data_IF_224332372158
#
_entry.id   IF_224332372158
#
_cell.length_a   1.000
_cell.length_b   1.000
_cell.length_c   1.000
_cell.angle_alpha   90.00
_cell.angle_beta   90.00
_cell.angle_gamma   90.00
#
_symmetry.space_group_name_H-M   'P 1'
#
loop_
_entity.id
_entity.type
_entity.pdbx_description
1 polymer ?
#
# COMPACT_ATOMS: atom_id res chain seq x y z
N UNK A 1 -21.80 -7.86 -18.41
CA UNK A 1 -22.76 -8.44 -17.36
C UNK A 1 -22.24 -10.17 -17.47
N UNK A 2 -21.71 -10.76 -16.52
CA UNK A 2 -21.03 -12.39 -16.83
C UNK A 2 -22.35 -13.18 -16.92
N UNK A 3 -22.71 -13.61 -17.63
CA UNK A 3 -23.68 -14.29 -18.64
C UNK A 3 -24.02 -15.89 -17.47
N UNK A 4 -22.53 -16.49 -17.45
CA UNK A 4 -22.67 -17.76 -16.59
C UNK A 4 -22.92 -17.18 -15.42
N UNK A 5 -22.56 -16.53 -14.50
CA UNK A 5 -23.07 -16.45 -12.92
C UNK A 5 -24.59 -15.48 -12.95
N UNK A 6 -25.24 -15.44 -14.31
CA UNK A 6 -26.86 -14.90 -13.43
C UNK A 6 -27.24 -16.39 -13.99
N UNK A 7 -26.94 -17.46 -14.80
CA UNK A 7 -27.42 -18.46 -15.20
C UNK A 7 -27.44 -19.83 -13.77
N UNK A 8 -25.94 -19.50 -13.03
CA UNK A 8 -25.73 -20.11 -11.53
C UNK A 8 -26.80 -19.79 -10.64
N UNK A 9 -27.14 -18.24 -10.29
CA UNK A 9 -27.87 -17.73 -9.62
C UNK A 9 -29.61 -18.06 -10.04
N UNK A 10 -30.11 -18.23 -11.21
CA UNK A 10 -31.18 -19.17 -11.92
C UNK A 10 -30.79 -20.22 -11.37
N UNK A 11 -30.29 -21.14 -11.73
CA UNK A 11 -30.02 -22.28 -11.09
C UNK A 11 -30.22 -22.72 -9.09
N UNK A 12 -29.64 -21.88 -8.73
CA UNK A 12 -29.64 -21.77 -7.43
C UNK A 12 -31.19 -21.54 -7.01
N UNK A 13 -31.79 -20.43 -7.34
CA UNK A 13 -32.95 -19.99 -7.11
C UNK A 13 -34.37 -21.36 -7.72
N UNK A 14 -34.20 -22.13 -8.65
CA UNK A 14 -34.67 -23.30 -8.71
C UNK A 14 -34.50 -24.42 -7.97
N UNK A 15 -33.10 -25.02 -7.82
CA UNK A 15 -32.78 -25.82 -6.74
C UNK A 15 -33.70 -25.62 -5.25
N UNK A 16 -33.44 -23.82 -4.39
CA UNK A 16 -33.87 -23.80 -3.54
C UNK A 16 -35.50 -23.71 -3.41
N UNK A 17 -36.44 -23.12 -4.95
CA UNK A 17 -37.83 -23.91 -4.73
C UNK A 17 -37.94 -25.61 -5.31
N UNK A 18 -36.95 -26.31 -5.53
CA UNK A 18 -37.30 -27.55 -5.48
C UNK A 18 -37.11 -28.35 -3.68
N UNK A 19 -36.14 -27.51 -3.25
CA UNK A 19 -36.12 -27.63 -1.84
C UNK A 19 -37.61 -27.49 -1.37
N UNK A 20 -38.17 -26.28 -1.26
CA UNK A 20 -39.43 -25.67 -0.45
C UNK A 20 -40.24 -26.88 -1.23
N UNK A 21 -40.73 -26.95 -2.31
CA UNK A 21 -41.71 -28.18 -2.40
C UNK A 21 -41.44 -29.33 -2.10
N UNK A 22 -40.02 -29.64 -2.10
CA UNK A 22 -39.84 -31.20 -1.45
C UNK A 22 -40.05 -31.68 0.30
N UNK A 23 -40.86 -32.36 0.74
CA UNK A 23 -40.94 -32.58 1.91
C UNK A 23 -39.76 -33.09 2.62
N UNK A 24 -38.74 -33.84 2.49
CA UNK A 24 -37.44 -34.79 2.43
C UNK A 24 -36.34 -34.26 2.74
N UNK A 25 -36.45 -32.79 2.55
CA UNK A 25 -34.64 -32.31 2.73
C UNK A 25 -33.78 -32.92 1.89
N UNK A 26 -34.02 -33.46 0.57
CA UNK A 26 -32.94 -34.39 0.22
C UNK A 26 -32.04 -33.79 0.18
N UNK A 27 -30.59 -34.49 1.24
CA UNK A 27 -29.37 -34.68 1.47
C UNK A 27 -28.28 -34.02 0.18
N UNK A 28 -28.50 -34.75 -1.22
CA UNK A 28 -28.14 -34.36 -2.58
C UNK A 28 -28.60 -32.88 -2.54
N UNK A 29 -29.98 -32.15 -2.86
CA UNK A 29 -30.10 -31.19 -2.95
C UNK A 29 -29.39 -30.17 -2.20
N UNK A 30 -29.73 -30.25 -0.82
CA UNK A 30 -29.01 -29.65 -0.45
C UNK A 30 -27.20 -29.27 -0.17
N UNK A 31 -26.57 -30.76 -0.41
CA UNK A 31 -25.49 -30.47 -0.91
C UNK A 31 -25.13 -29.56 -2.09
N UNK A 32 -25.98 -30.45 -3.48
CA UNK A 32 -26.08 -29.33 -4.41
C UNK A 32 -26.27 -27.65 -4.50
N UNK A 33 -27.18 -27.43 -3.68
CA UNK A 33 -27.09 -25.95 -3.21
C UNK A 33 -25.49 -25.51 -2.84
N UNK A 34 -25.37 -25.92 -1.74
CA UNK A 34 -23.74 -25.12 -1.16
C UNK A 34 -22.70 -25.50 -1.51
N UNK A 35 -22.39 -26.05 -3.52
CA UNK A 35 -21.87 -26.52 -4.09
C UNK A 35 -22.03 -25.32 -4.48
N UNK A 36 -23.20 -25.24 -5.23
CA UNK A 36 -23.73 -24.09 -6.14
C UNK A 36 -23.60 -22.38 -5.88
N UNK A 37 -24.17 -22.64 -4.09
CA UNK A 37 -23.49 -20.99 -3.40
C UNK A 37 -21.61 -21.03 -3.40
N UNK A 38 -20.91 -22.02 -3.02
CA UNK A 38 -19.08 -21.88 -3.31
C UNK A 38 -18.88 -21.27 -4.24
N UNK A 39 -19.58 -22.26 -5.27
CA UNK A 39 -19.21 -21.63 -6.88
C UNK A 39 -19.55 -20.13 -7.28
N UNK A 40 -20.64 -20.06 -6.94
CA UNK A 40 -20.84 -18.12 -7.34
C UNK A 40 -20.12 -17.40 -6.59
N UNK A 41 -19.46 -17.54 -5.23
CA UNK A 41 -18.43 -16.79 -4.41
C UNK A 41 -17.33 -17.02 -5.04
N UNK A 42 -16.86 -18.05 -5.60
CA UNK A 42 -15.70 -18.17 -6.33
C UNK A 42 -15.82 -17.49 -7.54
N UNK A 43 -17.12 -17.73 -8.52
CA UNK A 43 -16.76 -16.93 -9.70
C UNK A 43 -17.13 -14.88 -9.37
N UNK A 44 -17.69 -14.44 -8.57
CA UNK A 44 -17.42 -13.55 -7.48
C UNK A 44 -16.60 -13.13 -7.88
N UNK A 45 -15.53 -13.27 -6.91
CA UNK A 45 -14.12 -13.37 -6.53
C UNK A 45 -13.37 -13.12 -7.64
N UNK A 46 -13.12 -13.81 -8.67
CA UNK A 46 -12.69 -14.41 -9.94
C UNK A 46 -12.58 -12.89 -10.75
N UNK A 47 -13.86 -12.48 -10.51
CA UNK A 47 -14.26 -11.45 -11.62
C UNK A 47 -14.11 -10.34 -11.24
N UNK A 48 -13.93 -10.21 -9.73
CA UNK A 48 -13.66 -8.68 -8.95
C UNK A 48 -12.12 -8.43 -9.34
N UNK A 49 -11.33 -10.01 -8.85
CA UNK A 49 -9.83 -9.70 -9.47
C UNK A 49 -9.53 -9.53 -10.62
N UNK A 50 -10.06 -10.19 -11.39
CA UNK A 50 -10.03 -9.59 -12.91
C UNK A 50 -10.07 -8.17 -13.40
N UNK A 51 -11.24 -7.91 -13.07
CA UNK A 51 -11.06 -6.30 -13.09
C UNK A 51 -10.53 -5.07 -12.31
N UNK A 52 -10.06 -5.75 -11.53
CA UNK A 52 -8.86 -5.32 -10.15
C UNK A 52 -7.64 -5.09 -11.24
N UNK A 53 -6.84 -6.14 -11.59
CA UNK A 53 -6.33 -5.95 -12.45
C UNK A 53 -6.49 -5.46 -13.73
N UNK A 54 -7.53 -5.54 -14.46
CA UNK A 54 -7.57 -4.81 -15.54
C UNK A 54 -7.89 -2.96 -15.58
N UNK A 55 -7.94 -2.35 -14.20
CA UNK A 55 -7.91 -1.19 -13.70
C UNK A 55 -6.39 -0.94 -13.77
N UNK A 56 -5.87 -2.11 -12.81
CA UNK A 56 -4.18 -1.40 -12.90
C UNK A 56 -4.07 -1.44 -13.93
N UNK A 57 -3.81 -2.45 -15.12
CA UNK A 57 -3.06 -2.44 -15.66
C UNK A 57 -3.29 -1.12 -16.83
N UNK A 58 -4.39 -0.37 -16.85
CA UNK A 58 -4.97 1.04 -17.68
C UNK A 58 -4.78 1.62 -16.99
N UNK A 59 -4.18 1.87 -15.60
CA UNK A 59 -3.27 2.91 -14.73
C UNK A 59 -2.09 2.95 -15.19
N UNK A 60 -1.12 1.72 -15.33
CA UNK A 60 0.25 1.63 -15.23
C UNK A 60 0.13 2.68 -16.79
N UNK A 61 -0.29 1.45 -17.69
CA UNK A 61 -0.77 2.46 -19.08
C UNK A 61 -0.61 3.80 -18.93
N UNK A 62 -1.41 4.52 -18.23
CA UNK A 62 -1.69 5.98 -18.54
C UNK A 62 -0.20 6.33 -17.64
N UNK A 63 0.14 5.65 -16.68
CA UNK A 63 1.53 6.16 -16.39
C UNK A 63 2.70 6.33 -17.15
N UNK A 64 2.72 5.02 -17.72
CA UNK A 64 3.62 4.88 -18.78
C UNK A 64 3.44 6.49 -19.83
N UNK A 65 2.62 6.56 -20.38
CA UNK A 65 2.48 7.42 -21.12
C UNK A 65 2.42 9.09 -20.62
N UNK A 66 2.71 9.58 -19.15
CA UNK A 66 2.80 10.54 -19.17
C UNK A 66 4.17 11.07 -19.62
N UNK A 67 4.37 12.38 -20.28
CA UNK A 67 5.73 12.89 -20.49
C UNK A 67 6.66 12.59 -19.60
N UNK A 68 7.95 12.72 -19.74
CA UNK A 68 8.92 12.78 -18.54
C UNK A 68 9.00 13.97 -18.20
N UNK A 69 9.42 14.34 -16.83
CA UNK A 69 9.32 15.79 -16.66
C UNK A 69 10.63 16.36 -16.94
N UNK A 70 9.76 17.47 -18.09
CA UNK A 70 10.85 18.33 -18.22
C UNK A 70 12.01 18.85 -17.33
N UNK A 71 12.95 19.22 -17.44
CA UNK A 71 14.30 19.94 -16.71
C UNK A 71 13.34 20.94 -17.12
N UNK A 72 13.59 22.14 -15.64
CA UNK A 72 13.27 23.32 -15.89
C UNK A 72 14.64 24.08 -15.53
N UNK A 73 14.71 24.81 -17.16
CA UNK A 73 15.93 25.37 -17.05
C UNK A 73 16.30 26.72 -16.87
N UNK A 74 18.10 26.57 -15.94
CA UNK A 74 18.76 27.72 -16.01
C UNK A 74 18.16 29.54 -15.25
N UNK A 75 18.58 29.39 -14.47
CA UNK A 75 19.20 30.81 -13.87
C UNK A 75 20.71 30.50 -13.23
N UNK A 76 21.35 30.67 -14.66
CA UNK A 76 23.00 31.08 -14.38
C UNK A 76 23.36 32.24 -13.72
N UNK A 77 24.40 32.63 -12.59
CA UNK A 77 24.86 33.57 -12.84
C UNK A 77 26.28 33.48 -12.13
N UNK A 78 27.28 33.96 -12.97
CA UNK A 78 28.59 33.70 -12.69
C UNK A 78 29.93 34.43 -12.12
N UNK A 79 30.34 34.17 -11.45
CA UNK A 79 31.84 35.01 -10.72
C UNK A 79 33.28 34.02 -10.46
N UNK A 80 34.13 33.37 -11.39
CA UNK A 80 35.47 33.68 -11.15
C UNK A 80 36.29 33.80 -10.42
N UNK A 81 37.26 33.40 -9.66
CA UNK A 81 38.53 32.47 -10.86
C UNK A 81 39.17 31.82 -10.08
N UNK A 82 39.93 30.46 -10.21
CA UNK A 82 41.47 30.47 -9.44
C UNK A 82 41.40 28.72 -10.09
N UNK A 83 42.86 28.51 -10.38
CA UNK A 83 42.77 27.15 -11.17
C UNK A 83 44.10 26.41 -10.37
N UNK A 84 43.83 25.31 -10.55
CA UNK A 84 44.93 24.44 -10.35
C UNK A 84 44.79 22.79 -11.38
N UNK A 85 45.50 22.89 -12.16
CA UNK A 85 45.94 21.72 -13.09
C UNK A 85 47.45 20.86 -12.28
N UNK A 86 46.87 19.27 -12.31
CA UNK A 86 47.86 18.59 -13.15
C UNK A 86 47.24 17.05 -12.61
N UNK A 87 47.27 15.85 -13.69
CA UNK A 87 46.94 14.51 -13.57
C UNK A 87 47.35 13.39 -12.65
N UNK A 88 46.89 11.91 -13.22
CA UNK A 88 46.17 11.27 -12.07
C UNK A 88 47.36 10.18 -12.16
N UNK A 89 47.23 9.37 -10.98
CA UNK A 89 47.19 7.64 -10.84
C UNK A 89 46.12 7.11 -10.19
N UNK A 90 45.48 6.24 -10.92
CA UNK A 90 45.36 4.55 -10.73
C UNK A 90 44.18 4.32 -9.15
N UNK A 91 43.59 3.03 -9.93
CA UNK A 91 42.22 2.87 -9.35
C UNK A 91 42.48 2.03 -7.84
N UNK A 92 41.74 2.34 -6.70
CA UNK A 92 41.45 2.13 -5.38
C UNK A 92 40.20 2.03 -5.28
N UNK A 93 39.72 0.81 -5.57
CA UNK A 93 37.79 0.03 -4.82
C UNK A 93 37.22 1.43 -4.65
N UNK A 94 36.45 1.97 -5.23
CA UNK A 94 35.11 2.42 -4.80
C UNK A 94 34.17 0.92 -4.30
N UNK A 95 34.38 1.47 -2.81
CA UNK A 95 33.01 0.54 -2.44
C UNK A 95 31.91 0.48 -2.62
N UNK A 96 31.41 -0.31 -3.22
CA UNK A 96 29.91 -0.42 -3.34
C UNK A 96 29.76 0.18 -2.38
N UNK A 97 28.90 1.39 -2.23
CA UNK A 97 27.67 1.96 -1.47
C UNK A 97 26.73 0.94 -1.97
N UNK A 98 26.44 -0.13 -0.92
CA UNK A 98 24.97 -0.37 -1.48
C UNK A 98 24.41 0.40 -1.19
N UNK A 99 23.21 0.65 -2.26
CA UNK A 99 21.82 1.52 -2.46
C UNK A 99 21.17 1.24 -1.61
N UNK A 100 21.32 1.31 -0.41
CA UNK A 100 20.45 1.24 1.00
C UNK A 100 19.46 1.50 0.97
N UNK A 101 18.19 1.12 0.60
CA UNK A 101 16.60 1.46 0.11
C UNK A 101 16.71 2.42 0.83
N UNK A 102 16.57 4.15 0.01
CA UNK A 102 16.04 5.13 0.33
C UNK A 102 14.32 5.35 0.94
N UNK A 103 14.39 4.47 1.41
CA UNK A 103 12.83 4.28 1.95
C UNK A 103 12.82 5.56 3.09
N UNK A 104 13.25 6.12 3.61
CA UNK A 104 13.03 7.43 4.66
C UNK A 104 12.66 8.36 3.62
N UNK A 105 11.67 9.42 3.90
CA UNK A 105 11.01 10.05 2.76
C UNK A 105 10.17 10.17 1.98
N UNK A 106 10.34 8.77 1.68
CA UNK A 106 8.85 8.49 0.81
C UNK A 106 7.63 8.13 1.19
N UNK A 107 6.50 8.49 0.03
CA UNK A 107 5.24 8.88 0.33
C UNK A 107 4.60 7.66 0.59
N UNK A 108 3.92 7.21 1.84
CA UNK A 108 2.82 6.14 1.39
C UNK A 108 1.79 5.94 1.67
N UNK A 109 0.26 5.46 1.74
CA UNK A 109 -0.77 5.31 1.53
C UNK A 109 -1.00 4.35 2.47
N UNK A 110 -1.78 5.12 4.09
CA UNK A 110 -2.64 3.77 4.61
C UNK A 110 -3.56 3.96 4.75
N UNK A 111 -4.49 2.19 4.95
CA UNK A 111 -6.02 2.55 5.14
C UNK A 111 -6.20 2.37 6.36
N UNK A 112 -7.17 3.07 6.74
CA UNK A 112 -7.60 3.27 7.99
C UNK A 112 -9.38 3.40 8.11
N UNK A 113 -9.85 3.37 9.64
CA UNK A 113 -11.13 3.97 9.90
C UNK A 113 -10.97 5.40 10.57
N UNK A 114 -12.10 6.27 9.50
CA UNK A 114 -11.89 7.52 10.42
C UNK A 114 -13.00 7.64 11.42
N UNK A 115 -12.59 8.93 12.17
CA UNK A 115 -13.58 8.70 13.09
C UNK A 115 -15.18 9.01 12.90
N UNK A 116 -15.87 9.09 11.64
CA UNK A 116 -16.66 9.30 10.88
C UNK A 116 -17.60 8.34 10.68
N UNK A 117 -16.59 7.16 10.48
CA UNK A 117 -17.47 5.40 10.46
C UNK A 117 -16.44 5.28 8.79
N UNK A 118 -15.88 6.35 7.93
CA UNK A 118 -15.57 6.46 6.71
C UNK A 118 -14.58 5.09 6.62
N UNK A 119 -13.68 4.15 5.91
CA UNK A 119 -12.91 3.68 5.15
C UNK A 119 -12.30 4.68 4.46
N UNK A 120 -11.24 5.00 4.83
CA UNK A 120 -10.18 5.88 3.94
C UNK A 120 -9.28 5.59 3.70
N UNK A 121 -8.34 5.76 2.82
CA UNK A 121 -6.23 6.13 2.75
C UNK A 121 -6.33 6.99 3.02
N UNK A 122 -4.95 7.25 4.10
CA UNK A 122 -4.43 8.52 4.15
C UNK A 122 -3.02 8.30 3.91
N UNK A 123 -2.61 9.63 3.76
CA UNK A 123 -1.02 10.02 3.13
C UNK A 123 -0.13 10.51 4.24
N UNK A 124 0.84 9.46 4.21
CA UNK A 124 2.07 9.78 5.24
C UNK A 124 3.26 9.25 4.37
N UNK A 125 4.51 9.40 5.51
CA UNK A 125 5.43 9.59 4.70
C UNK A 125 6.36 8.77 6.20
N UNK A 126 7.37 8.01 5.17
CA UNK A 126 8.21 6.66 5.92
C UNK A 126 9.38 7.73 6.36
N UNK A 127 9.41 7.57 8.16
CA UNK A 127 10.11 8.15 8.73
C UNK A 127 11.94 7.73 9.16
N UNK A 128 11.58 6.05 9.44
CA UNK A 128 12.59 5.90 9.85
C UNK A 128 12.34 4.32 9.01
N UNK A 129 13.31 3.41 9.38
CA UNK A 129 13.19 1.60 8.79
C UNK A 129 13.83 1.11 10.19
N UNK A 130 12.42 0.17 11.17
CA UNK A 130 13.15 -0.58 12.39
C UNK A 130 13.84 -1.87 11.82
N UNK A 131 14.95 -2.18 11.54
CA UNK A 131 15.51 -3.31 11.73
C UNK A 131 15.56 -4.30 12.80
N UNK A 132 14.81 -4.56 13.00
CA UNK A 132 14.79 -5.13 13.93
C UNK A 132 14.81 -7.02 14.05
N UNK A 133 15.68 -7.40 13.76
CA UNK A 133 16.37 -8.81 13.82
C UNK A 133 16.23 -9.94 13.06
N UNK A 134 16.97 -10.57 11.84
CA UNK A 134 17.21 -12.02 11.83
C UNK A 134 16.14 -12.84 11.36
N UNK A 135 14.71 -12.42 10.83
CA UNK A 135 14.11 -12.97 10.52
C UNK A 135 13.35 -12.76 8.85
N UNK A 136 13.93 -13.59 7.88
CA UNK A 136 13.69 -13.16 6.45
C UNK A 136 12.08 -12.85 6.23
N UNK A 137 11.88 -11.86 6.08
CA UNK A 137 10.58 -10.78 5.26
C UNK A 137 9.84 -10.53 5.65
N UNK A 138 10.16 -9.46 7.30
CA UNK A 138 9.27 -8.21 7.41
C UNK A 138 9.95 -7.10 7.80
N UNK A 139 10.20 -6.38 6.89
CA UNK A 139 11.06 -5.06 7.37
C UNK A 139 9.62 -3.74 8.10
N UNK A 140 10.02 -3.48 9.12
CA UNK A 140 9.31 -2.65 10.27
C UNK A 140 9.54 -1.24 9.22
N UNK A 141 8.67 -0.38 9.18
CA UNK A 141 8.97 1.18 9.63
C UNK A 141 8.05 1.47 10.46
N UNK A 142 8.18 3.29 10.49
CA UNK A 142 7.47 4.26 11.30
C UNK A 142 7.19 5.37 10.37
N UNK A 143 5.64 5.69 10.68
CA UNK A 143 5.37 6.53 9.51
C UNK A 143 4.88 7.25 10.56
N UNK A 144 4.55 8.83 9.91
CA UNK A 144 3.91 10.14 9.92
C UNK A 144 2.94 10.74 8.89
N UNK A 145 1.25 10.59 9.50
CA UNK A 145 0.60 11.15 8.84
C UNK A 145 1.03 13.26 7.99
N UNK A 146 0.91 13.11 7.39
CA UNK A 146 1.30 14.39 6.06
C UNK A 146 -0.09 15.50 6.55
N UNK A 147 -1.02 15.20 6.72
CA UNK A 147 -2.01 16.07 6.84
C UNK A 147 -2.82 15.65 7.87
N UNK A 148 -1.76 16.01 9.14
CA UNK A 148 -2.62 15.74 10.75
C UNK A 148 -4.06 16.81 10.81
N UNK A 149 -4.52 16.14 11.50
CA UNK A 149 -6.17 16.46 11.62
C UNK A 149 -6.84 16.95 13.36
N UNK A 150 -5.63 15.86 13.80
CA UNK A 150 -5.93 16.34 15.31
C UNK A 150 -4.70 16.31 15.99
N UNK A 151 -4.22 16.79 17.13
CA UNK A 151 -3.19 17.03 17.82
C UNK A 151 -2.48 15.65 18.24
N UNK A 152 -2.96 14.56 18.26
CA UNK A 152 -2.65 13.18 18.25
C UNK A 152 -2.28 12.44 17.14
N UNK A 153 -2.06 13.11 16.03
CA UNK A 153 -1.67 13.03 14.52
C UNK A 153 -0.34 13.89 14.36
N UNK A 154 -0.07 14.87 14.98
CA UNK A 154 0.67 15.84 14.93
C UNK A 154 1.63 15.34 15.40
N UNK A 155 3.37 15.13 14.80
CA UNK A 155 4.39 14.57 14.78
C UNK A 155 4.76 15.23 16.39
N UNK A 156 5.36 14.42 17.11
CA UNK A 156 6.42 14.96 18.60
C UNK A 156 7.59 15.91 18.06
N UNK A 157 8.11 16.92 18.53
CA UNK A 157 9.26 17.65 17.91
C UNK A 157 10.29 16.71 18.93
N UNK A 158 10.41 16.79 19.94
CA UNK A 158 11.13 15.95 21.03
C UNK A 158 11.51 14.49 20.46
N UNK A 159 10.40 14.05 20.25
CA UNK A 159 10.55 12.39 19.54
C UNK A 159 11.06 12.48 18.27
N UNK A 160 11.33 13.09 17.41
CA UNK A 160 11.41 13.31 15.99
C UNK A 160 12.96 13.79 16.30
N UNK A 161 13.33 14.08 17.16
CA UNK A 161 14.52 15.26 17.03
C UNK A 161 15.99 14.33 18.24
N UNK A 162 15.29 13.47 19.08
CA UNK A 162 15.98 12.59 19.81
C UNK A 162 15.36 10.66 19.86
N UNK A 163 14.73 10.80 19.07
CA UNK A 163 14.21 9.51 19.01
C UNK A 163 13.72 8.87 20.11
N UNK A 164 12.88 9.59 21.17
CA UNK A 164 12.88 9.22 22.40
C UNK A 164 11.89 10.45 23.18
N UNK A 165 10.78 10.50 23.73
CA UNK A 165 10.23 11.22 24.58
C UNK A 165 9.91 11.28 25.90
N UNK A 166 10.28 12.34 26.48
CA UNK A 166 10.22 12.05 28.14
C UNK A 166 8.56 11.58 28.70
N UNK A 167 7.86 12.08 27.84
CA UNK A 167 6.57 11.96 28.13
C UNK A 167 6.21 10.37 27.96
N UNK A 168 7.03 9.75 26.95
CA UNK A 168 6.27 8.17 26.34
C UNK A 168 5.39 8.17 26.04
N UNK A 169 4.29 6.97 26.37
CA UNK A 169 3.24 7.12 25.79
C UNK A 169 2.41 7.71 26.06
N UNK A 170 2.38 8.59 27.27
CA UNK A 170 1.22 9.67 27.44
C UNK A 170 1.38 11.23 26.49
N UNK A 171 2.55 11.05 25.51
CA UNK A 171 2.56 12.65 24.80
C UNK A 171 1.24 12.63 24.21
N UNK A 172 0.86 13.63 24.21
CA UNK A 172 -0.21 14.27 23.38
C UNK A 172 -0.09 14.03 21.81
N UNK A 173 1.49 14.23 21.20
CA UNK A 173 1.54 14.33 19.93
C UNK A 173 1.99 13.04 19.83
N UNK A 174 2.05 12.75 18.31
CA UNK A 174 2.22 11.00 17.46
C UNK A 174 3.98 11.26 17.99
N UNK A 175 4.15 10.02 17.99
CA UNK A 175 5.45 9.42 17.97
C UNK A 175 5.35 8.06 16.62
N UNK A 176 4.53 8.20 15.93
CA UNK A 176 4.29 8.05 14.71
C UNK A 176 4.17 6.45 14.91
N UNK A 177 3.79 6.17 13.58
CA UNK A 177 2.76 4.22 13.45
C UNK A 177 3.61 3.81 13.07
N UNK A 178 3.99 2.71 13.51
CA UNK A 178 4.97 1.43 12.86
C UNK A 178 3.94 0.50 12.36
N UNK A 179 4.49 0.24 10.99
CA UNK A 179 3.49 -0.82 9.84
C UNK A 179 4.91 -1.70 9.72
N UNK A 180 4.48 -2.87 9.39
CA UNK A 180 5.30 -3.97 8.17
C UNK A 180 5.05 -3.74 6.85
N UNK A 181 6.43 -3.67 6.13
CA UNK A 181 6.49 -3.57 4.99
C UNK A 181 6.00 -4.92 4.32
N UNK A 182 5.19 -5.61 3.64
CA UNK A 182 5.31 -6.78 2.43
C UNK A 182 5.74 -6.85 1.46
#
# INVERSE_FOLDING_TARGET
>A
MDTELQTLRETLAEVDQLLELSQDNSTELLSLKEDLTQLIQLKEADLLERRKQTALAAVASALESLPPPQPANSETDPIVSGPQTVEPPAPGFREKEEEEDNLPGSKCSLPGWTSRGYFVHRNAVIAEVLNEGSLVCSRRVRLFFTNPTRLNEVPCAQFLETGTCSRGVRCRRSHGEVASIE
#
